data_IF_737685018207
#
_entry.id   IF_737685018207
#
_cell.length_a   1.000
_cell.length_b   1.000
_cell.length_c   1.000
_cell.angle_alpha   90.00
_cell.angle_beta   90.00
_cell.angle_gamma   90.00
#
_symmetry.space_group_name_H-M   'P 1'
#
loop_
_entity.id
_entity.type
_entity.pdbx_description
1 polymer ?
#
# COMPACT_ATOMS: atom_id res chain seq x y z
N UNK A 1 -9.45 23.94 -1.07
CA UNK A 1 -8.38 23.53 -1.70
C UNK A 1 -8.04 21.88 -1.34
N UNK A 2 -8.13 21.38 -3.07
CA UNK A 2 -7.68 19.76 -2.93
C UNK A 2 -6.79 19.72 -2.65
N UNK A 3 -6.14 18.56 -1.63
CA UNK A 3 -4.73 18.13 -1.29
C UNK A 3 -4.10 16.93 -2.60
N UNK A 4 -3.21 17.43 -2.73
CA UNK A 4 -2.21 16.53 -3.76
C UNK A 4 -2.99 14.49 -3.19
N UNK A 5 -3.29 14.35 -2.60
CA UNK A 5 -4.27 13.19 -1.81
C UNK A 5 -5.07 13.26 -2.46
N UNK A 6 -5.82 13.95 -2.51
CA UNK A 6 -7.25 13.88 -2.43
C UNK A 6 -7.31 13.73 -4.40
N UNK A 7 -6.58 14.43 -5.36
CA UNK A 7 -6.57 14.29 -6.35
C UNK A 7 -6.51 13.36 -6.86
N UNK A 8 -5.89 12.42 -6.13
CA UNK A 8 -5.49 10.90 -6.40
C UNK A 8 -7.14 10.10 -6.50
N UNK A 9 -8.14 10.81 -6.60
CA UNK A 9 -9.11 9.70 -6.18
C UNK A 9 -10.08 10.98 -6.31
N UNK A 10 -10.23 11.65 -7.50
CA UNK A 10 -10.95 12.99 -8.16
C UNK A 10 -11.73 11.50 -9.49
N UNK A 11 -12.52 11.22 -9.67
CA UNK A 11 -13.05 10.16 -11.00
C UNK A 11 -12.82 9.05 -10.80
N UNK A 12 -12.51 8.94 -9.58
CA UNK A 12 -12.44 7.46 -8.94
C UNK A 12 -13.64 7.04 -8.48
N UNK A 13 -14.07 6.00 -8.69
CA UNK A 13 -15.25 5.18 -7.27
C UNK A 13 -15.31 5.88 -6.18
N UNK A 14 -16.05 6.18 -5.59
CA UNK A 14 -15.97 6.38 -3.87
C UNK A 14 -15.52 5.16 -3.03
N UNK A 15 -15.73 3.88 -3.61
CA UNK A 15 -15.08 2.74 -2.61
C UNK A 15 -13.43 2.67 -2.80
N UNK A 16 -12.91 3.67 -3.60
CA UNK A 16 -11.39 3.34 -3.36
C UNK A 16 -10.60 4.52 -2.62
N UNK A 17 -11.07 5.16 -2.31
CA UNK A 17 -11.18 6.24 -1.08
C UNK A 17 -11.28 5.29 -0.03
N UNK A 18 -12.59 5.12 0.40
CA UNK A 18 -12.72 4.31 1.30
C UNK A 18 -11.90 2.85 1.98
N UNK A 19 -11.97 2.79 0.89
CA UNK A 19 -10.41 1.46 0.63
C UNK A 19 -9.20 1.88 0.93
N UNK A 20 -8.71 2.94 0.63
CA UNK A 20 -7.69 4.06 1.03
C UNK A 20 -7.64 4.73 2.22
N UNK A 21 -8.45 4.53 3.06
CA UNK A 21 -8.73 5.29 4.10
C UNK A 21 -8.50 5.00 5.18
N UNK A 22 -9.70 3.75 4.60
CA UNK A 22 -8.98 2.24 6.31
C UNK A 22 -7.96 1.77 6.42
N UNK A 23 -7.12 1.66 5.17
CA UNK A 23 -5.59 0.78 4.73
C UNK A 23 -4.86 1.85 5.80
N UNK A 24 -4.99 3.55 5.44
CA UNK A 24 -4.07 4.24 6.28
C UNK A 24 -4.64 4.03 7.65
N UNK A 25 -5.69 3.90 8.22
CA UNK A 25 -6.05 3.72 9.65
C UNK A 25 -5.08 2.94 10.01
N UNK A 26 -5.12 1.68 9.36
CA UNK A 26 -4.26 0.10 10.03
C UNK A 26 -2.76 0.66 9.65
N UNK A 27 -2.26 1.81 9.11
CA UNK A 27 -1.02 1.83 8.58
C UNK A 27 -0.12 2.47 9.51
N UNK A 28 -1.01 3.68 10.44
CA UNK A 28 -0.71 4.60 11.47
C UNK A 28 -0.73 3.63 12.35
N UNK A 29 -1.13 2.93 13.14
CA UNK A 29 -1.17 2.36 14.08
C UNK A 29 0.30 1.51 14.37
N UNK A 30 1.23 1.64 13.17
CA UNK A 30 2.71 0.87 13.04
C UNK A 30 3.35 1.82 13.37
N UNK A 31 3.15 2.87 13.70
CA UNK A 31 4.28 4.03 14.25
C UNK A 31 4.44 5.16 13.16
N UNK A 32 5.28 6.17 13.29
CA UNK A 32 5.80 7.57 12.56
C UNK A 32 5.88 7.40 11.29
N UNK A 33 5.01 7.62 10.36
CA UNK A 33 5.01 7.50 8.71
C UNK A 33 5.15 8.61 8.04
N UNK A 34 5.48 8.41 6.67
CA UNK A 34 5.34 9.60 6.11
C UNK A 34 4.82 9.66 4.41
N UNK A 35 3.66 9.80 4.35
CA UNK A 35 2.87 10.14 3.24
C UNK A 35 3.34 10.87 1.97
N UNK A 36 3.83 10.85 0.76
CA UNK A 36 4.33 11.14 -0.17
C UNK A 36 3.42 10.83 -1.47
N UNK A 37 2.31 12.09 -2.09
CA UNK A 37 1.92 11.83 -3.26
C UNK A 37 2.69 11.91 -4.40
N UNK A 38 3.32 11.69 -5.41
CA UNK A 38 3.16 11.16 -6.67
C UNK A 38 2.41 11.72 -7.19
N UNK A 39 2.63 11.78 -8.84
CA UNK A 39 1.64 12.26 -10.22
C UNK A 39 0.74 11.19 -10.34
N UNK A 40 1.26 9.84 -10.27
CA UNK A 40 0.38 8.56 -10.32
C UNK A 40 0.15 7.59 -9.08
N UNK A 41 0.69 8.20 -7.98
CA UNK A 41 0.55 7.01 -6.80
C UNK A 41 0.90 7.99 -5.65
N UNK A 42 0.66 6.88 -4.16
CA UNK A 42 1.08 7.46 -3.43
C UNK A 42 2.39 6.85 -2.51
N UNK A 43 3.06 7.19 -1.87
CA UNK A 43 3.98 6.19 -1.46
C UNK A 43 4.40 6.68 0.27
N UNK A 44 4.44 5.59 1.21
CA UNK A 44 4.36 5.16 2.27
C UNK A 44 5.76 5.06 2.92
N UNK A 45 6.44 5.87 3.94
CA UNK A 45 7.57 5.78 4.18
C UNK A 45 7.67 5.56 5.63
N UNK A 46 8.50 4.87 6.10
CA UNK A 46 9.23 4.79 7.66
C UNK A 46 10.59 4.65 7.64
N UNK A 47 11.20 6.01 7.35
CA UNK A 47 12.22 6.05 6.69
C UNK A 47 12.94 5.78 5.47
N UNK A 48 12.59 4.41 4.99
CA UNK A 48 12.37 4.01 3.42
C UNK A 48 10.90 4.00 3.25
N UNK A 49 10.46 3.59 1.66
CA UNK A 49 9.46 2.95 1.25
C UNK A 49 9.02 2.13 1.67
N UNK A 50 8.01 1.66 2.18
CA UNK A 50 7.65 0.09 2.38
C UNK A 50 6.56 0.12 1.95
N UNK A 51 5.46 0.92 1.46
CA UNK A 51 3.96 0.99 1.07
C UNK A 51 3.72 1.81 -0.50
N UNK A 52 3.04 1.60 -1.64
CA UNK A 52 2.61 2.24 -2.20
C UNK A 52 1.82 2.01 -3.02
N UNK A 53 0.26 2.97 -3.08
CA UNK A 53 -0.68 3.31 -3.20
C UNK A 53 -1.15 3.23 -4.55
N UNK A 54 -1.92 2.84 -5.67
CA UNK A 54 -2.28 3.68 -6.99
C UNK A 54 -3.24 3.37 -6.98
N UNK A 55 -4.41 4.59 -6.98
CA UNK A 55 -5.38 4.50 -7.10
C UNK A 55 -6.10 4.21 -8.36
N UNK A 56 -6.53 3.29 -9.02
CA UNK A 56 -7.48 2.81 -9.72
C UNK A 56 -8.85 3.53 -10.39
N UNK A 57 -9.88 3.30 -11.06
CA UNK A 57 -11.18 3.89 -11.44
C UNK A 57 -11.98 2.90 -10.30
N UNK A 58 -11.74 1.82 -10.01
CA UNK A 58 -12.39 0.92 -9.04
C UNK A 58 -11.81 0.08 -8.28
N UNK A 59 -10.72 0.32 -8.06
CA UNK A 59 -9.84 -0.44 -7.17
C UNK A 59 -8.31 0.51 -6.35
N UNK A 60 -7.85 -0.42 -5.64
CA UNK A 60 -6.29 0.37 -5.10
C UNK A 60 -5.40 -0.70 -4.79
N UNK A 61 -4.55 -0.43 -6.22
CA UNK A 61 -3.41 -0.98 -6.54
C UNK A 61 -2.87 -1.24 -5.02
N UNK A 62 -2.24 -2.11 -4.39
CA UNK A 62 -1.30 -1.71 -3.42
C UNK A 62 -0.17 -2.53 -2.95
N UNK A 63 0.98 -2.09 -3.18
CA UNK A 63 2.02 -3.07 -3.06
C UNK A 63 3.14 -2.38 -2.00
N UNK A 64 3.82 -3.70 -1.45
CA UNK A 64 4.77 -3.69 -0.20
C UNK A 64 5.98 -4.43 -0.34
N UNK A 65 6.88 -4.54 -0.13
CA UNK A 65 8.32 -5.06 0.26
C UNK A 65 8.46 -6.08 1.12
N UNK A 66 8.78 -7.50 0.77
CA UNK A 66 9.41 -8.74 1.05
C UNK A 66 10.80 -8.83 0.78
N UNK A 67 11.50 -9.69 1.73
CA UNK A 67 12.65 -10.27 1.33
C UNK A 67 12.15 -11.95 0.94
N UNK A 68 10.99 -12.36 0.46
CA UNK A 68 10.87 -13.40 0.15
C UNK A 68 9.87 -13.15 -0.81
N UNK A 69 9.01 -14.20 -1.85
CA UNK A 69 8.89 -14.32 -2.55
C UNK A 69 7.36 -14.66 -2.21
N UNK A 70 6.35 -14.23 -1.53
CA UNK A 70 4.81 -14.81 -0.99
C UNK A 70 3.96 -15.65 -1.76
N UNK A 71 4.35 -16.68 -2.37
CA UNK A 71 2.76 -17.07 -3.18
C UNK A 71 2.02 -17.06 -2.49
N UNK A 72 0.94 -16.03 -2.66
CA UNK A 72 -0.70 -16.18 -1.84
C UNK A 72 -1.83 -15.81 -3.12
N UNK A 73 -2.85 -16.70 -3.05
CA UNK A 73 -3.68 -15.97 -4.04
C UNK A 73 -4.38 -14.53 -4.04
N UNK A 74 -3.90 -13.51 -2.52
CA UNK A 74 -4.16 -12.72 -3.13
C UNK A 74 -3.10 -11.71 -3.70
N UNK A 75 -2.06 -11.68 -3.91
CA UNK A 75 -0.45 -11.61 -4.99
C UNK A 75 -1.02 -11.44 -6.28
N UNK A 76 -1.08 -10.62 -6.53
CA UNK A 76 -1.49 -10.32 -7.97
C UNK A 76 -0.37 -10.59 -9.29
N UNK A 77 0.89 -9.98 -8.86
CA UNK A 77 2.08 -9.60 -9.40
C UNK A 77 3.20 -9.76 -8.60
N UNK A 78 4.24 -10.40 -8.96
CA UNK A 78 5.83 -10.31 -8.14
C UNK A 78 6.89 -9.67 -8.71
N UNK A 79 7.62 -8.47 -8.27
CA UNK A 79 8.74 -7.79 -9.17
C UNK A 79 9.91 -7.77 -7.57
N UNK A 80 11.27 -8.93 -8.75
CA UNK A 80 11.98 -8.73 -7.49
C UNK A 80 13.03 -7.47 -8.12
N UNK A 81 13.01 -6.34 -7.53
CA UNK A 81 13.61 -5.12 -7.14
C UNK A 81 15.38 -5.45 -6.79
N UNK A 82 15.81 -6.24 -5.74
CA UNK A 82 17.07 -6.33 -5.81
C UNK A 82 16.91 -7.94 -4.75
N UNK A 83 17.74 -7.99 -4.27
CA UNK A 83 18.45 -9.61 -3.46
C UNK A 83 17.30 -9.64 -2.45
N UNK A 84 16.99 -8.62 -1.47
CA UNK A 84 16.49 -8.43 -0.37
C UNK A 84 15.33 -7.43 -0.69
N UNK A 85 14.70 -7.14 -1.61
CA UNK A 85 13.60 -6.46 -1.70
C UNK A 85 12.65 -6.75 -2.90
N UNK A 86 11.64 -7.41 -2.56
CA UNK A 86 10.77 -8.25 -3.40
C UNK A 86 9.45 -7.16 -3.48
N UNK A 87 8.81 -6.56 -4.27
CA UNK A 87 7.72 -6.20 -4.53
C UNK A 87 6.42 -7.08 -4.78
N UNK A 88 5.62 -6.95 -3.93
CA UNK A 88 4.03 -7.34 -4.35
C UNK A 88 3.30 -7.14 -3.97
N UNK A 89 2.23 -7.26 -5.35
CA UNK A 89 1.07 -6.02 -6.51
C UNK A 89 0.10 -6.73 -5.58
N UNK A 90 -1.07 -6.24 -4.89
CA UNK A 90 -1.98 -6.85 -4.46
C UNK A 90 -3.16 -5.63 -5.08
N UNK A 91 -4.73 -6.27 -5.61
CA UNK A 91 -5.73 -5.45 -5.64
C UNK A 91 -6.79 -5.47 -4.44
N UNK A 92 -7.19 -4.27 -4.51
CA UNK A 92 -8.13 -3.80 -3.45
C UNK A 92 -9.50 -3.51 -4.40
N UNK A 93 -10.45 -4.15 -3.88
CA UNK A 93 -11.54 -4.02 -4.79
C UNK A 93 -12.48 -3.77 -3.59
N UNK A 94 -12.52 -3.52 -1.94
CA UNK A 94 -13.88 -3.16 -1.17
C UNK A 94 -12.93 -2.65 0.08
N UNK A 95 -13.62 -2.10 0.52
CA UNK A 95 -12.68 -1.75 2.07
C UNK A 95 -12.41 -3.17 2.79
N UNK A 96 -13.81 -4.16 2.64
CA UNK A 96 -13.73 -5.26 3.57
C UNK A 96 -12.50 -6.65 3.44
N UNK A 97 -11.78 -6.16 1.84
CA UNK A 97 -10.03 -6.92 1.57
C UNK A 97 -9.13 -6.31 2.17
N UNK A 98 -9.29 -4.96 2.76
CA UNK A 98 -8.14 -4.74 4.14
C UNK A 98 -8.62 -4.97 5.35
N UNK A 99 -7.98 -6.40 5.22
CA UNK A 99 -8.28 -7.52 6.47
C UNK A 99 -7.24 -7.54 7.10
N UNK A 100 -6.87 -8.74 8.46
CA UNK A 100 -5.83 -8.92 8.88
C UNK A 100 -4.78 -9.50 8.28
N UNK A 101 -5.01 -10.07 7.21
CA UNK A 101 -3.91 -10.95 6.37
C UNK A 101 -3.48 -9.91 5.65
N UNK A 102 -3.77 -8.34 4.87
CA UNK A 102 -3.06 -8.17 4.19
C UNK A 102 -2.64 -7.00 4.93
N UNK A 103 -2.89 -6.42 6.31
CA UNK A 103 -2.66 -5.53 7.03
C UNK A 103 -0.79 -6.26 7.59
N UNK A 104 -1.05 -7.55 8.04
CA UNK A 104 0.12 -8.56 8.67
C UNK A 104 1.20 -7.97 7.85
N UNK A 105 0.63 -8.47 6.35
CA UNK A 105 1.66 -8.86 5.33
C UNK A 105 2.50 -7.39 5.21
N UNK A 106 1.64 -6.26 5.17
CA UNK A 106 2.20 -4.31 5.03
C UNK A 106 2.58 -4.61 6.12
N UNK A 107 2.66 -5.11 7.65
CA UNK A 107 3.15 -4.83 8.59
C UNK A 107 4.92 -5.50 8.01
N UNK A 108 4.78 -6.72 8.08
CA UNK A 108 5.99 -6.96 7.42
C UNK A 108 6.81 -6.12 6.54
N UNK A 109 6.54 -5.36 5.98
CA UNK A 109 6.59 -4.36 5.37
C UNK A 109 7.75 -3.38 5.94
N UNK A 110 7.15 -2.84 6.73
CA UNK A 110 7.03 -1.77 7.81
C UNK A 110 8.40 -2.14 8.44
N UNK A 111 8.17 -3.19 8.99
CA UNK A 111 9.61 -3.83 10.02
C UNK A 111 11.04 -4.03 8.87
N UNK A 112 10.84 -4.78 7.84
CA UNK A 112 11.50 -4.61 6.68
C UNK A 112 12.30 -3.56 6.61
N UNK A 113 12.02 -2.16 6.71
CA UNK A 113 12.46 -0.44 6.45
C UNK A 113 12.57 0.02 7.50
N UNK A 114 12.13 -0.69 8.87
CA UNK A 114 12.60 0.28 9.97
C UNK A 114 13.31 -0.79 10.71
N UNK A 115 13.23 -2.00 10.51
CA UNK A 115 14.37 -3.24 11.77
C UNK A 115 15.99 -2.74 10.70
N UNK A 116 16.65 -2.46 11.92
CA UNK A 116 18.41 -2.42 11.77
C UNK A 116 18.96 -3.74 11.72
#
# INVERSE_FOLDING_TARGET
>A
MLTDLEEHFMNKSPVVKAIFEKLMQKVESFGEITVNSVKSSITVKAGAAFLGVKPKKDSLEVEFYLDYELKDDIVNKILAMSKNRIVHYVSVNNPAEVNAKLISLIRESYKLVTNK
#
